data_IF_641447413195
#
_entry.id   IF_641447413195
#
_cell.length_a   1.000
_cell.length_b   1.000
_cell.length_c   1.000
_cell.angle_alpha   90.00
_cell.angle_beta   90.00
_cell.angle_gamma   90.00
#
_symmetry.space_group_name_H-M   'P 1'
#
loop_
_entity.id
_entity.type
_entity.pdbx_description
1 polymer ?
#
# COMPACT_ATOMS: atom_id res chain seq x y z
N UNK A 1 15.69 -3.87 -6.08
CA UNK A 1 14.58 -4.46 -5.34
C UNK A 1 13.52 -3.49 -4.52
N UNK A 2 12.42 -3.88 -4.28
CA UNK A 2 11.27 -3.02 -3.99
C UNK A 2 11.78 -2.54 -2.19
N UNK A 3 11.92 -1.22 -1.99
CA UNK A 3 12.83 -0.84 -0.45
C UNK A 3 11.44 -0.84 0.56
N UNK A 4 12.08 -2.14 1.51
CA UNK A 4 10.46 -2.00 2.32
C UNK A 4 10.91 -1.00 3.34
N UNK A 5 12.47 0.12 3.76
CA UNK A 5 12.08 0.86 4.48
C UNK A 5 11.51 2.06 4.11
N UNK A 6 10.76 2.26 3.50
CA UNK A 6 10.30 3.68 3.02
C UNK A 6 8.67 3.60 3.68
N UNK A 7 8.27 2.15 4.12
CA UNK A 7 6.68 2.50 4.67
C UNK A 7 6.64 2.82 5.88
N UNK A 8 5.81 3.84 6.05
CA UNK A 8 5.80 4.75 7.51
C UNK A 8 4.30 4.30 8.06
N UNK A 9 3.97 4.72 9.13
CA UNK A 9 2.43 4.42 10.01
C UNK A 9 2.23 5.37 10.91
N UNK A 10 1.08 5.47 11.15
CA UNK A 10 0.49 6.33 12.26
C UNK A 10 -0.02 5.62 13.09
N UNK A 11 -0.15 6.22 14.45
CA UNK A 11 -1.36 5.46 15.59
C UNK A 11 -3.04 5.32 14.82
N UNK A 12 -3.63 4.09 14.83
CA UNK A 12 -4.79 4.48 14.94
C UNK A 12 -5.93 5.14 15.25
N UNK A 13 -6.44 6.26 14.86
CA UNK A 13 -7.45 7.21 15.66
C UNK A 13 -8.62 6.50 16.37
N UNK A 14 -9.28 5.28 15.68
CA UNK A 14 -9.98 4.94 16.32
C UNK A 14 -10.00 3.03 16.62
N UNK A 15 -8.95 2.54 17.38
CA UNK A 15 -8.47 1.31 17.76
C UNK A 15 -9.42 0.24 18.33
N UNK A 16 -10.60 0.96 19.25
CA UNK A 16 -11.48 0.39 19.76
C UNK A 16 -12.76 -0.45 18.57
N UNK A 17 -12.57 0.04 17.92
CA UNK A 17 -13.55 -0.31 16.01
C UNK A 17 -12.89 -0.74 15.41
N UNK A 18 -13.71 -1.62 14.36
CA UNK A 18 -13.51 -2.13 13.24
C UNK A 18 -13.73 -1.67 12.21
N UNK A 19 -12.96 -0.92 11.22
CA UNK A 19 -13.49 -0.28 9.76
C UNK A 19 -12.59 -0.05 9.24
N UNK A 20 -13.06 -0.60 7.74
CA UNK A 20 -11.81 -1.10 6.63
C UNK A 20 -11.32 0.49 5.91
N UNK A 21 -10.04 -0.16 5.68
CA UNK A 21 -9.44 1.30 5.12
C UNK A 21 -9.32 0.42 3.36
N UNK A 22 -9.45 1.39 2.47
CA UNK A 22 -9.41 0.78 1.43
C UNK A 22 -8.19 1.44 0.56
N UNK A 23 -7.49 1.46 0.12
CA UNK A 23 -6.47 2.46 -0.64
C UNK A 23 -5.89 1.95 -1.89
N UNK A 24 -6.50 2.50 -3.28
CA UNK A 24 -6.69 2.37 -5.00
C UNK A 24 -5.58 3.13 -5.43
N UNK A 25 -4.65 2.42 -5.97
CA UNK A 25 -3.23 2.73 -6.85
C UNK A 25 -3.95 2.41 -8.33
N UNK A 26 -3.97 3.76 -8.85
CA UNK A 26 -4.20 3.40 -10.45
C UNK A 26 -3.08 3.50 -11.53
N UNK A 27 -1.96 3.72 -10.82
CA UNK A 27 -0.63 4.05 -11.17
C UNK A 27 0.29 3.02 -11.21
N UNK A 28 -0.10 1.78 -11.05
CA UNK A 28 1.07 0.65 -10.65
C UNK A 28 1.74 0.20 -11.91
N UNK A 29 3.04 0.02 -11.83
CA UNK A 29 3.42 -0.20 -13.10
C UNK A 29 4.86 -0.90 -12.16
N UNK A 30 5.28 -2.36 -12.98
CA UNK A 30 6.60 -3.15 -12.71
C UNK A 30 7.12 -3.82 -14.05
N UNK A 31 8.30 -4.17 -13.63
CA UNK A 31 8.85 -5.12 -14.66
C UNK A 31 9.08 -6.25 -14.90
N UNK A 32 8.39 -6.88 -15.98
CA UNK A 32 8.33 -8.78 -16.09
C UNK A 32 9.70 -8.89 -16.21
N UNK A 33 9.79 -9.93 -15.13
CA UNK A 33 11.50 -10.33 -15.04
C UNK A 33 11.59 -11.74 -16.06
N UNK A 34 10.54 -11.74 -16.84
CA UNK A 34 11.43 -13.09 -17.98
C UNK A 34 11.32 -12.00 -19.33
N UNK A 35 10.73 -10.75 -19.28
CA UNK A 35 10.68 -10.01 -20.94
C UNK A 35 11.53 -8.79 -20.70
N UNK A 36 11.41 -8.35 -19.78
CA UNK A 36 11.65 -6.99 -19.59
C UNK A 36 10.63 -5.95 -19.67
N UNK A 37 9.36 -6.19 -20.23
CA UNK A 37 8.73 -4.81 -20.70
C UNK A 37 8.25 -4.31 -19.74
N UNK A 38 7.31 -3.42 -19.65
CA UNK A 38 6.43 -2.74 -18.67
C UNK A 38 5.19 -3.58 -18.34
N UNK A 39 5.00 -3.62 -17.24
CA UNK A 39 3.29 -4.19 -16.79
C UNK A 39 2.84 -2.99 -16.25
N UNK A 40 1.80 -2.87 -16.27
CA UNK A 40 0.58 -1.93 -15.69
C UNK A 40 -0.80 -2.99 -15.02
N UNK A 41 -1.04 -2.22 -13.91
CA UNK A 41 -2.16 -2.59 -12.90
C UNK A 41 -2.75 -1.08 -12.09
N UNK A 42 -4.01 -1.63 -12.01
CA UNK A 42 -4.53 -0.79 -10.29
C UNK A 42 -4.76 -2.08 -9.55
N UNK A 43 -4.17 -1.43 -8.09
CA UNK A 43 -4.22 -2.42 -6.94
C UNK A 43 -4.73 -1.60 -6.19
N UNK A 44 -5.49 -2.74 -5.48
CA UNK A 44 -6.45 -2.01 -4.38
C UNK A 44 -6.34 -2.89 -3.16
N UNK A 45 -5.50 -2.16 -2.13
CA UNK A 45 -4.74 -2.74 -0.90
C UNK A 45 -6.34 -2.34 0.08
N UNK A 46 -6.58 -3.28 1.04
CA UNK A 46 -8.47 -3.60 2.12
C UNK A 46 -7.47 -4.09 3.41
N UNK A 47 -8.03 -3.07 4.21
CA UNK A 47 -7.22 -4.13 5.46
C UNK A 47 -8.08 -3.08 6.81
N UNK A 48 -8.33 -3.71 7.97
CA UNK A 48 -8.90 -3.55 9.08
C UNK A 48 -7.29 -3.33 10.35
N UNK A 49 -6.98 -2.07 10.35
CA UNK A 49 -5.97 -1.72 11.27
C UNK A 49 -6.17 -2.27 12.95
N UNK A 50 -5.19 -2.84 13.77
CA UNK A 50 -5.15 -2.63 15.16
C UNK A 50 -4.78 -1.60 15.53
N UNK A 51 -3.21 -1.78 15.79
CA UNK A 51 -3.19 -0.36 16.28
C UNK A 51 -2.23 0.84 15.31
N UNK A 52 -1.98 0.71 14.30
CA UNK A 52 -1.24 1.50 13.36
C UNK A 52 -1.97 1.31 12.36
N UNK A 53 -2.09 2.76 11.10
CA UNK A 53 -2.37 3.08 9.87
C UNK A 53 -1.37 3.25 9.12
N UNK A 54 -1.43 2.42 7.92
CA UNK A 54 -0.05 2.86 6.58
C UNK A 54 -0.81 4.38 6.71
N UNK A 55 0.88 4.79 6.25
CA UNK A 55 0.79 6.10 5.87
C UNK A 55 0.70 5.94 4.38
N UNK A 56 0.09 7.00 3.77
CA UNK A 56 -0.84 7.03 2.23
C UNK A 56 0.66 7.17 1.14
N UNK A 57 1.46 8.32 1.80
CA UNK A 57 2.80 8.94 0.78
C UNK A 57 3.86 7.73 0.90
N UNK A 58 4.18 7.26 1.67
CA UNK A 58 4.89 6.12 2.27
C UNK A 58 4.52 4.87 1.07
N UNK A 59 3.12 4.07 1.24
CA UNK A 59 2.67 3.41 0.55
C UNK A 59 2.99 3.63 -1.13
N UNK A 60 2.87 4.83 -1.14
CA UNK A 60 2.75 5.71 -2.51
C UNK A 60 4.32 5.36 -3.37
N UNK A 61 5.47 5.68 -2.72
CA UNK A 61 7.03 5.29 -2.73
C UNK A 61 7.12 4.27 -3.48
#
# INVERSE_FOLDING_TARGET
>A
MADKSILETFPNPAPERDYLIEHTHHEFTSVCPKTGHPDFATITVRYVADRTCVELKSLKL
#
